data_IF_340159799974
#
_entry.id   IF_340159799974
#
_cell.length_a   1.000
_cell.length_b   1.000
_cell.length_c   1.000
_cell.angle_alpha   90.00
_cell.angle_beta   90.00
_cell.angle_gamma   90.00
#
_symmetry.space_group_name_H-M   'P 1'
#
loop_
_entity.id
_entity.type
_entity.pdbx_description
1 polymer ?
#
# COMPACT_ATOMS: atom_id res chain seq x y z
N UNK A 1 -20.22 24.73 -25.15
CA UNK A 1 -19.59 24.88 -23.84
C UNK A 1 -18.30 23.80 -24.14
N UNK A 2 -17.04 24.74 -24.23
CA UNK A 2 -16.13 23.87 -24.28
C UNK A 2 -15.16 23.73 -22.55
N UNK A 3 -15.65 22.28 -22.87
CA UNK A 3 -15.62 21.67 -21.61
C UNK A 3 -13.74 21.47 -21.56
N UNK A 4 -13.63 22.40 -19.96
CA UNK A 4 -12.30 22.57 -19.73
C UNK A 4 -11.84 21.01 -19.39
N UNK A 5 -11.12 20.51 -19.72
CA UNK A 5 -10.59 19.44 -20.03
C UNK A 5 -9.60 19.53 -18.18
N UNK A 6 -10.39 19.26 -17.03
CA UNK A 6 -9.38 19.40 -16.21
C UNK A 6 -8.37 17.67 -16.15
N UNK A 7 -7.12 18.14 -16.52
CA UNK A 7 -6.53 16.72 -16.09
C UNK A 7 -6.29 16.78 -15.30
N UNK A 8 -5.66 15.44 -14.30
CA UNK A 8 -5.11 14.91 -13.14
C UNK A 8 -3.89 14.44 -13.20
N UNK A 9 -3.25 14.50 -11.90
CA UNK A 9 -2.07 13.63 -12.26
C UNK A 9 -1.96 12.11 -11.53
N UNK A 10 -1.34 11.08 -12.01
CA UNK A 10 -1.34 9.64 -11.56
C UNK A 10 -0.40 9.86 -10.53
N UNK A 11 -0.91 9.00 -9.21
CA UNK A 11 -0.42 9.36 -8.19
C UNK A 11 1.00 8.43 -8.75
N UNK A 12 1.47 7.80 -9.28
CA UNK A 12 2.32 6.46 -9.54
C UNK A 12 3.47 7.10 -10.26
N UNK A 13 2.64 7.36 -11.90
CA UNK A 13 3.45 7.86 -13.03
C UNK A 13 3.68 9.10 -12.86
N UNK A 14 2.62 9.79 -12.40
CA UNK A 14 2.66 11.62 -12.44
C UNK A 14 2.27 11.90 -13.94
N UNK A 15 1.57 10.93 -14.78
CA UNK A 15 1.04 11.52 -16.31
C UNK A 15 -0.05 11.95 -15.86
N UNK A 16 -0.47 13.07 -16.90
CA UNK A 16 -2.00 13.60 -16.81
C UNK A 16 -2.79 12.45 -17.63
N UNK A 17 -4.14 12.60 -16.75
CA UNK A 17 -5.72 11.89 -17.44
C UNK A 17 -6.85 12.38 -16.81
N UNK A 18 -7.35 12.07 -17.73
CA UNK A 18 -9.01 12.86 -17.39
C UNK A 18 -9.22 12.03 -15.97
N UNK A 19 -10.49 12.70 -15.06
CA UNK A 19 -11.22 11.99 -14.49
C UNK A 19 -11.69 10.67 -14.20
N UNK A 20 -11.78 10.31 -15.23
CA UNK A 20 -12.95 9.15 -15.70
C UNK A 20 -11.66 8.15 -16.06
N UNK A 21 -10.30 8.40 -16.37
CA UNK A 21 -9.27 7.27 -16.31
C UNK A 21 -8.43 6.84 -15.57
N UNK A 22 -8.61 7.68 -13.91
CA UNK A 22 -8.35 7.80 -12.79
C UNK A 22 -9.18 6.83 -12.23
N UNK A 23 -8.29 6.00 -11.38
CA UNK A 23 -9.04 5.06 -10.06
C UNK A 23 -9.95 6.46 -9.15
N UNK A 24 -10.62 6.74 -8.98
CA UNK A 24 -11.78 7.21 -7.68
C UNK A 24 -11.15 7.58 -6.69
N UNK A 25 -10.62 6.04 -6.50
CA UNK A 25 -9.96 6.47 -4.50
C UNK A 25 -8.76 6.83 -4.51
N UNK A 26 -7.63 6.31 -5.36
CA UNK A 26 -6.12 5.96 -5.53
C UNK A 26 -5.91 6.93 -6.89
N UNK A 27 -6.45 7.84 -7.77
CA UNK A 27 -5.87 8.45 -8.51
C UNK A 27 -4.73 8.01 -9.39
N UNK A 28 -5.07 7.01 -9.95
CA UNK A 28 -3.87 5.56 -10.61
C UNK A 28 -4.57 5.27 -12.15
N UNK A 29 -3.63 5.22 -13.08
CA UNK A 29 -4.38 5.06 -14.14
C UNK A 29 -4.50 4.06 -14.57
N UNK A 30 -5.29 3.94 -15.53
CA UNK A 30 -5.34 2.37 -16.42
C UNK A 30 -3.93 1.07 -16.01
N UNK A 31 -3.32 1.93 -16.85
CA UNK A 31 -1.83 1.24 -16.94
C UNK A 31 -0.67 0.62 -15.35
N UNK A 32 -0.93 1.61 -14.40
CA UNK A 32 -0.32 2.02 -13.08
C UNK A 32 -1.22 0.70 -11.90
N UNK A 33 -2.75 0.50 -12.39
CA UNK A 33 -3.42 -0.38 -11.89
C UNK A 33 -3.33 -1.66 -12.37
N UNK A 34 -2.77 -2.18 -13.93
CA UNK A 34 -2.31 -3.33 -14.03
C UNK A 34 -1.42 -3.53 -13.89
N UNK A 35 -0.08 -3.02 -13.58
CA UNK A 35 0.79 -2.86 -13.22
C UNK A 35 1.09 -3.60 -12.10
N UNK A 36 0.18 -3.01 -10.96
CA UNK A 36 0.48 -3.44 -9.61
C UNK A 36 -0.90 -3.98 -9.28
N UNK A 37 -0.85 -5.92 -9.02
CA UNK A 37 -2.51 -6.12 -8.55
C UNK A 37 -2.85 -5.52 -7.58
N UNK A 38 -4.23 -5.15 -7.27
CA UNK A 38 -4.77 -5.02 -5.86
C UNK A 38 -4.14 -5.95 -4.84
N UNK A 39 -3.13 -5.08 -3.73
CA UNK A 39 -2.92 -6.31 -3.04
C UNK A 39 -3.71 -5.75 -1.54
N UNK A 40 -4.45 -6.99 -1.00
CA UNK A 40 -5.17 -6.31 0.33
C UNK A 40 -4.01 -6.71 1.63
N UNK A 41 -3.82 -5.75 2.20
CA UNK A 41 -3.21 -5.61 3.38
C UNK A 41 -3.80 -6.03 4.36
N UNK A 42 -3.40 -7.21 5.02
CA UNK A 42 -3.62 -8.41 5.98
C UNK A 42 -3.61 -7.58 6.99
N UNK A 43 -2.73 -6.63 7.16
CA UNK A 43 -2.65 -5.49 8.48
C UNK A 43 -4.02 -4.51 9.11
N UNK A 44 -4.30 -3.79 7.77
CA UNK A 44 -5.48 -2.57 8.04
C UNK A 44 -6.36 -2.86 6.94
N UNK A 45 -6.62 -4.26 6.61
CA UNK A 45 -7.28 -4.58 5.73
C UNK A 45 -7.99 -3.83 4.38
N UNK A 46 -7.34 -2.83 4.30
CA UNK A 46 -7.03 -2.25 2.97
C UNK A 46 -6.19 -2.97 1.74
N UNK A 47 -7.71 -2.42 0.61
CA UNK A 47 -6.90 -2.85 -0.75
C UNK A 47 -6.27 -2.05 -1.60
N UNK A 48 -5.35 -1.89 -2.05
CA UNK A 48 -4.48 -0.69 -2.27
C UNK A 48 -3.49 -0.92 -3.28
N UNK A 49 -3.41 -0.22 -4.24
CA UNK A 49 -2.57 -0.58 -5.66
C UNK A 49 -1.49 0.06 -5.57
N UNK A 50 -0.64 -0.20 -4.82
CA UNK A 50 1.00 -0.10 -4.19
C UNK A 50 1.82 -0.99 -3.82
N UNK A 51 2.97 -1.27 -4.13
CA UNK A 51 4.03 -2.41 -3.41
C UNK A 51 4.52 -1.89 -2.49
N UNK A 52 3.38 -0.84 -1.26
CA UNK A 52 4.04 -0.70 0.55
C UNK A 52 2.89 0.04 0.72
N UNK A 53 2.60 -0.81 1.95
CA UNK A 53 1.45 0.17 2.58
C UNK A 53 1.83 0.91 3.35
N UNK A 54 1.68 2.31 2.62
CA UNK A 54 2.23 3.73 3.41
C UNK A 54 1.42 3.69 5.01
N UNK A 55 0.06 3.58 5.12
CA UNK A 55 -0.45 3.24 6.56
C UNK A 55 0.19 2.74 7.44
N UNK A 56 0.56 1.72 7.01
CA UNK A 56 1.43 0.47 7.96
C UNK A 56 2.77 1.24 8.18
N UNK A 57 3.73 1.82 7.16
CA UNK A 57 5.02 2.27 7.60
C UNK A 57 4.86 3.60 7.99
N UNK A 58 3.83 4.68 7.98
CA UNK A 58 3.59 5.60 8.73
C UNK A 58 3.33 5.05 10.10
N UNK A 59 2.88 4.09 10.79
CA UNK A 59 2.04 4.27 12.24
C UNK A 59 3.43 2.91 13.07
N UNK A 60 4.13 1.91 12.28
CA UNK A 60 5.05 1.36 12.46
C UNK A 60 6.34 1.50 12.02
N UNK A 61 6.88 2.74 10.91
CA UNK A 61 7.90 2.10 10.02
C UNK A 61 8.14 1.24 9.44
N UNK A 62 9.34 1.32 8.66
CA UNK A 62 9.97 0.38 7.90
C UNK A 62 9.59 -1.33 8.11
N UNK A 63 9.53 -2.08 6.76
CA UNK A 63 9.20 -2.85 7.07
C UNK A 63 10.88 -3.72 7.58
N UNK A 64 10.80 -4.80 8.42
CA UNK A 64 11.80 -5.21 8.99
C UNK A 64 11.30 -7.01 8.22
N UNK A 65 12.66 -7.68 9.38
CA UNK A 65 12.92 -9.27 8.87
C UNK A 65 11.71 -9.57 9.47
N UNK A 66 11.16 -10.66 8.42
CA UNK A 66 10.23 -11.78 9.22
C UNK A 66 10.90 -12.54 9.79
N UNK A 67 10.88 -13.51 11.33
CA UNK A 67 11.94 -14.61 11.92
C UNK A 67 11.88 -15.99 11.01
N UNK A 68 10.17 -15.89 10.85
CA UNK A 68 9.80 -17.31 9.79
C UNK A 68 9.74 -17.32 8.70
N UNK A 69 9.29 -16.33 7.89
CA UNK A 69 9.61 -16.57 6.39
C UNK A 69 10.96 -15.96 5.82
N UNK A 70 11.62 -14.94 6.53
CA UNK A 70 12.92 -14.02 6.26
C UNK A 70 12.41 -13.40 4.92
N UNK A 71 11.38 -13.02 4.86
CA UNK A 71 11.26 -11.48 4.11
C UNK A 71 11.03 -10.29 5.07
N UNK A 72 11.28 -9.04 4.27
CA UNK A 72 10.97 -7.91 4.63
C UNK A 72 9.74 -7.40 4.77
N UNK A 73 9.04 -8.23 5.32
CA UNK A 73 7.25 -7.63 5.28
C UNK A 73 6.91 -7.41 6.52
N UNK A 74 7.77 -7.93 8.04
CA UNK A 74 6.75 -7.83 9.05
C UNK A 74 7.18 -6.37 9.96
N UNK A 75 6.01 -5.94 10.68
CA UNK A 75 6.36 -4.87 11.64
C UNK A 75 6.48 -4.86 13.11
N UNK A 76 7.10 -3.43 13.56
CA UNK A 76 7.45 -4.23 14.71
C UNK A 76 5.74 -3.52 15.34
N UNK A 77 5.04 -4.38 15.99
CA UNK A 77 3.79 -4.31 16.90
C UNK A 77 4.40 -4.13 18.56
N UNK A 78 3.20 -3.40 19.12
CA UNK A 78 3.81 -2.80 20.76
C UNK A 78 3.86 -4.31 21.56
N UNK A 79 4.61 -3.64 22.67
CA UNK A 79 5.37 -4.51 23.28
C UNK A 79 4.29 -5.90 23.59
N UNK A 80 3.45 -5.81 23.86
CA UNK A 80 1.83 -6.43 24.42
C UNK A 80 1.96 -7.31 23.14
N UNK A 81 1.97 -7.35 21.89
CA UNK A 81 2.24 -8.10 20.57
C UNK A 81 2.97 -9.25 20.82
N UNK A 82 4.11 -8.46 20.92
CA UNK A 82 5.59 -9.30 20.83
C UNK A 82 5.31 -10.62 22.32
N UNK A 83 4.87 -10.00 23.23
CA UNK A 83 5.26 -11.21 24.14
C UNK A 83 4.33 -13.02 23.73
N UNK A 84 3.27 -12.33 23.15
CA UNK A 84 2.20 -13.63 22.56
C UNK A 84 2.77 -14.41 21.37
N UNK A 85 3.84 -13.64 20.85
CA UNK A 85 4.76 -14.37 19.48
C UNK A 85 6.11 -14.71 20.31
N UNK A 86 5.64 -14.68 21.53
CA UNK A 86 7.40 -15.54 22.29
C UNK A 86 8.73 -14.75 21.67
N UNK A 87 8.75 -12.90 21.37
CA UNK A 87 9.26 -11.99 21.50
C UNK A 87 9.53 -11.97 19.84
N UNK A 88 9.37 -13.18 18.97
CA UNK A 88 9.72 -13.25 17.62
C UNK A 88 9.16 -12.16 16.61
N UNK A 89 9.46 -11.85 15.89
CA UNK A 89 9.09 -10.76 15.14
C UNK A 89 8.73 -11.84 13.34
N UNK A 90 7.19 -11.90 13.20
CA UNK A 90 6.25 -12.69 12.48
C UNK A 90 6.30 -11.19 11.27
N UNK A 91 5.79 -11.87 10.26
CA UNK A 91 4.87 -11.76 9.01
C UNK A 91 3.74 -11.54 9.47
N UNK A 92 2.89 -10.38 9.20
CA UNK A 92 1.29 -10.58 9.44
C UNK A 92 0.86 -11.27 8.27
N UNK A 93 1.13 -11.95 7.63
CA UNK A 93 0.66 -12.84 6.61
C UNK A 93 -0.61 -13.77 6.85
#
# INVERSE_FOLDING_TARGET
>A
MASIDVLYSCSSCHRKYALEELSSAQQLCKDCRRKYPSVQCKFCQLDFHQLECTHSRKKYGPPIKCDTCKLCCAFVKSDESKKKVDGKTLCLL
#
